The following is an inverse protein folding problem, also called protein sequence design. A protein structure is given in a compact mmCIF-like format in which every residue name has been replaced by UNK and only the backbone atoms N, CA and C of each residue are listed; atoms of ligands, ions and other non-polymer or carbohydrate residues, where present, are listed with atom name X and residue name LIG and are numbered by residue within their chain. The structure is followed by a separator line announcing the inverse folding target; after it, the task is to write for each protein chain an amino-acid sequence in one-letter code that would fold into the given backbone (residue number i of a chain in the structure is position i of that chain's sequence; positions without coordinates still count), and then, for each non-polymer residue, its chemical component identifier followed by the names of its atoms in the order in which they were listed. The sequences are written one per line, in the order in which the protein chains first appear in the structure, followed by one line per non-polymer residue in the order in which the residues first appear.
data_IF_815527557417
#
_entry.id   IF_815527557417
#
_cell.length_a   1.000
_cell.length_b   1.000
_cell.length_c   1.000
_cell.angle_alpha   90.00
_cell.angle_beta   90.00
_cell.angle_gamma   90.00
#
_symmetry.space_group_name_H-M   'P 1'
#
loop_
_entity.id
_entity.type
_entity.pdbx_description
1 polymer ?
#
# COMPACT_ATOMS: atom_id res chain seq x y z
N UNK A 1 -1.91 0.32 15.84
CA UNK A 1 -2.13 1.19 14.80
C UNK A 1 -0.37 1.72 15.11
N UNK A 2 0.50 2.24 15.84
CA UNK A 2 1.48 2.67 16.31
C UNK A 2 3.16 1.58 15.50
N UNK A 3 2.48 0.47 15.98
CA UNK A 3 2.98 -0.88 15.51
C UNK A 3 3.20 -1.48 14.14
N UNK A 4 1.97 -1.06 13.54
CA UNK A 4 1.42 -1.37 12.53
C UNK A 4 2.10 -0.57 11.54
N UNK A 5 2.47 0.95 12.07
CA UNK A 5 3.02 1.67 10.64
C UNK A 5 4.79 1.82 11.11
N UNK A 6 4.99 1.10 12.09
CA UNK A 6 6.19 0.43 12.26
C UNK A 6 7.26 -0.74 11.70
N UNK A 7 6.38 -1.97 11.69
CA UNK A 7 6.16 -2.47 10.60
C UNK A 7 6.18 -2.25 9.55
N UNK A 8 5.62 -1.93 8.51
CA UNK A 8 5.46 -1.26 7.61
C UNK A 8 6.94 -0.07 6.80
N UNK A 9 7.63 0.16 7.63
CA UNK A 9 8.87 0.87 7.62
C UNK A 9 8.65 2.40 6.74
N UNK A 10 9.73 2.89 6.15
CA UNK A 10 9.03 4.16 5.56
C UNK A 10 8.27 3.98 4.40
N UNK A 11 8.17 2.90 3.24
CA UNK A 11 6.98 2.86 2.74
C UNK A 11 6.13 2.67 2.68
N UNK A 12 5.54 2.64 4.17
CA UNK A 12 4.25 3.06 4.38
C UNK A 12 3.46 4.67 4.40
N UNK A 13 4.55 5.36 3.98
CA UNK A 13 4.34 6.70 4.32
C UNK A 13 4.40 7.02 2.91
N UNK A 14 4.89 6.41 1.61
CA UNK A 14 4.24 6.60 0.28
C UNK A 14 2.72 6.21 -0.01
N UNK A 15 2.69 4.83 0.58
CA UNK A 15 1.18 4.04 0.03
C UNK A 15 0.03 4.88 0.97
N UNK A 16 0.58 5.74 1.88
CA UNK A 16 -0.72 6.28 2.57
C UNK A 16 -1.09 8.04 1.67
N UNK A 17 0.53 8.45 1.58
CA UNK A 17 0.37 9.53 0.23
C UNK A 17 -0.49 9.47 -0.65
N UNK A 18 0.12 8.32 -2.04
CA UNK A 18 -1.00 7.63 -2.93
C UNK A 18 -1.85 7.57 -3.18
N UNK A 19 -2.32 6.85 -1.63
CA UNK A 19 -3.53 6.35 -1.34
C UNK A 19 -4.54 7.55 -0.85
N UNK A 20 -4.29 8.08 -0.07
CA UNK A 20 -4.90 9.22 0.27
C UNK A 20 -5.19 10.33 -0.62
N UNK A 21 -4.38 10.45 -2.01
CA UNK A 21 -4.46 11.40 -2.78
C UNK A 21 -5.21 10.36 -4.11
N UNK A 22 -5.40 9.10 -4.10
CA UNK A 22 -6.20 8.55 -4.38
C UNK A 22 -7.69 8.47 -4.17
N UNK A 23 -8.27 8.42 -3.18
CA UNK A 23 -9.29 9.02 -2.44
C UNK A 23 -9.91 10.27 -2.82
N UNK A 24 -8.74 11.30 -2.68
CA UNK A 24 -8.92 12.56 -2.42
C UNK A 24 -9.68 12.85 -4.28
N UNK A 25 -8.86 12.42 -4.74
CA UNK A 25 -9.59 12.49 -6.52
C UNK A 25 -10.56 12.08 -6.71
N UNK A 26 -11.16 10.27 -6.08
CA UNK A 26 -12.42 9.93 -6.34
C UNK A 26 -13.68 10.71 -5.72
N UNK A 27 -13.57 11.39 -4.79
CA UNK A 27 -14.18 11.62 -3.76
C UNK A 27 -14.40 13.50 -4.82
N UNK A 28 -13.31 13.81 -5.31
CA UNK A 28 -13.77 15.18 -6.06
C UNK A 28 -14.21 14.59 -7.92
N UNK A 29 -13.86 13.00 -8.01
CA UNK A 29 -14.79 12.37 -9.60
C UNK A 29 -16.22 12.57 -8.62
N UNK A 30 -16.39 12.17 -7.96
CA UNK A 30 -18.08 11.52 -7.80
C UNK A 30 -19.05 12.73 -7.94
N UNK A 31 -18.32 13.99 -7.24
CA UNK A 31 -18.92 15.32 -7.13
C UNK A 31 -19.12 15.79 -8.70
N UNK A 32 -17.93 16.01 -9.57
CA UNK A 32 -17.82 16.28 -10.78
C UNK A 32 -17.62 15.07 -11.52
N UNK A 33 -18.59 14.53 -12.37
CA UNK A 33 -17.87 13.07 -13.02
C UNK A 33 -17.54 14.06 -14.78
N UNK A 34 -16.32 13.62 -14.98
CA UNK A 34 -15.53 14.43 -16.08
C UNK A 34 -14.28 13.62 -16.33
N UNK A 35 -14.27 13.30 -17.83
CA UNK A 35 -13.29 11.47 -18.31
C UNK A 35 -11.95 12.65 -18.00
N UNK A 36 -11.23 14.12 -17.52
CA UNK A 36 -9.94 14.37 -17.21
C UNK A 36 -9.89 13.91 -15.77
N UNK A 37 -10.76 13.91 -14.61
CA UNK A 37 -10.97 13.57 -13.49
C UNK A 37 -11.03 12.13 -13.11
N UNK A 38 -11.59 11.02 -13.64
CA UNK A 38 -11.41 9.99 -14.12
C UNK A 38 -10.11 9.32 -14.58
N UNK A 39 -9.65 9.88 -15.33
CA UNK A 39 -7.98 9.76 -15.90
C UNK A 39 -7.28 9.96 -14.91
N UNK A 40 -7.26 10.82 -13.81
CA UNK A 40 -6.57 11.01 -12.75
C UNK A 40 -6.41 10.43 -11.54
N UNK A 41 -7.86 9.58 -11.50
CA UNK A 41 -7.97 8.51 -10.30
C UNK A 41 -7.32 7.05 -11.10
N UNK A 42 -7.70 7.06 -12.09
CA UNK A 42 -6.57 6.42 -12.52
C UNK A 42 -5.13 6.38 -12.90
N UNK A 43 -4.71 7.20 -13.08
CA UNK A 43 -3.37 7.81 -12.93
C UNK A 43 -2.84 7.41 -11.24
N UNK A 44 -3.12 8.00 -10.22
CA UNK A 44 -2.73 7.68 -9.04
C UNK A 44 -3.15 6.44 -8.85
N UNK A 45 -4.61 5.83 -8.99
CA UNK A 45 -4.36 4.26 -8.44
C UNK A 45 -3.43 3.67 -8.60
N UNK A 46 -2.59 3.65 -10.10
CA UNK A 46 -1.50 2.89 -10.99
C UNK A 46 -0.01 3.77 -9.70
N UNK A 47 -0.22 4.73 -9.77
CA UNK A 47 0.88 5.27 -8.64
C UNK A 47 0.79 4.47 -7.45
N UNK A 48 0.11 4.64 -6.95
CA UNK A 48 -0.46 3.80 -5.65
C UNK A 48 -0.25 2.28 -5.29
N UNK A 49 -0.55 1.55 -6.78
CA UNK A 49 0.28 0.19 -6.67
C UNK A 49 1.56 0.05 -6.89
N UNK A 50 2.02 0.77 -7.44
CA UNK A 50 3.51 0.97 -7.65
C UNK A 50 4.37 1.66 -6.06
N UNK A 51 3.77 1.97 -5.63
CA UNK A 51 4.03 2.56 -4.15
C UNK A 51 3.82 1.24 -3.53
N UNK A 52 3.03 0.32 -3.40
CA UNK A 52 2.79 -0.62 -2.73
C UNK A 52 3.96 -1.45 -2.73
N UNK A 53 3.68 -2.06 -4.36
CA UNK A 53 4.70 -2.75 -4.46
C UNK A 53 6.18 -2.86 -4.33
N UNK A 54 6.77 -1.44 -4.50
CA UNK A 54 7.87 -0.89 -3.85
C UNK A 54 8.00 -0.95 -2.20
N UNK A 55 7.38 -0.85 -1.35
CA UNK A 55 6.96 -0.83 -0.19
C UNK A 55 7.37 -2.31 0.37
N UNK A 56 6.88 -3.38 -0.01
CA UNK A 56 6.70 -4.93 0.03
C UNK A 56 7.78 -5.26 -0.44
N UNK A 57 8.42 -5.04 -1.71
CA UNK A 57 9.54 -5.64 -2.22
C UNK A 57 10.81 -4.75 -1.03
N UNK A 58 10.34 -3.82 -0.58
CA UNK A 58 11.59 -3.16 0.11
C UNK A 58 11.78 -4.13 1.67
N UNK A 59 10.54 -3.99 2.34
CA UNK A 59 10.41 -4.18 3.21
C UNK A 59 11.08 -6.28 3.09
N UNK A 60 10.34 -6.62 1.97
CA UNK A 60 11.13 -8.16 1.74
C UNK A 60 12.55 -8.28 2.16
N UNK A 61 13.39 -7.47 1.08
CA UNK A 61 14.19 -7.06 0.81
C UNK A 61 15.22 -7.02 2.54
N UNK A 62 14.30 -6.07 2.78
CA UNK A 62 15.27 -6.08 4.44
C UNK A 62 15.32 -6.95 5.06
N UNK A 63 14.26 -8.19 5.30
CA UNK A 63 14.16 -9.20 5.95
C UNK A 63 15.07 -10.76 5.46
N UNK A 64 15.20 -10.13 3.66
CA UNK A 64 16.40 -11.53 3.36
C UNK A 64 17.49 -10.80 3.75
N UNK A 65 17.95 -9.52 3.60
CA UNK A 65 19.21 -8.64 4.24
C UNK A 65 19.67 -8.83 5.35
N UNK A 66 19.04 -7.97 6.19
CA UNK A 66 19.13 -8.24 7.92
C UNK A 66 19.08 -9.37 8.68
N UNK A 67 18.29 -11.00 8.26
CA UNK A 67 18.21 -11.72 9.04
C UNK A 67 19.75 -12.13 8.99
N UNK A 68 20.34 -13.01 7.66
CA UNK A 68 21.68 -13.32 7.44
C UNK A 68 22.86 -12.52 7.93
N UNK A 69 23.21 -11.11 7.93
CA UNK A 69 24.33 -10.39 8.60
C UNK A 69 24.02 -10.54 10.31
N UNK A 70 23.04 -10.62 11.28
CA UNK A 70 22.78 -10.41 12.60
C UNK A 70 23.05 -12.02 13.40
N UNK A 71 24.03 -12.76 13.71
CA UNK A 71 24.56 -14.07 13.90
C UNK A 71 23.52 -14.56 15.25
N UNK A 72 23.22 -13.31 15.80
CA UNK A 72 21.93 -13.77 16.65
C UNK A 72 20.32 -14.33 16.23
N UNK A 73 20.29 -14.05 15.10
CA UNK A 73 18.63 -14.52 14.17
C UNK A 73 19.18 -15.32 13.29
N UNK A 74 20.57 -15.15 12.90
CA UNK A 74 20.46 -16.52 11.59
C UNK A 74 21.44 -17.44 12.21
N UNK A 75 21.42 -17.84 13.27
CA UNK A 75 21.86 -19.27 14.32
C UNK A 75 20.57 -19.27 15.41
N UNK A 76 19.51 -18.51 15.27
CA UNK A 76 18.85 -18.58 16.47
C UNK A 76 17.82 -20.21 16.10
N UNK A 77 17.77 -21.27 17.04
CA UNK A 77 16.60 -21.94 16.74
C UNK A 77 15.15 -21.63 15.89
N UNK A 78 14.73 -20.26 16.41
CA UNK A 78 13.54 -19.75 16.08
C UNK A 78 13.76 -19.00 14.82
N UNK A 79 14.81 -18.73 14.03
CA UNK A 79 15.19 -18.69 13.45
C UNK A 79 13.54 -17.96 11.86
N UNK A 80 13.10 -19.30 11.29
CA UNK A 80 12.03 -19.64 10.62
C UNK A 80 10.65 -18.68 11.51
N UNK A 81 10.55 -18.70 12.59
CA UNK A 81 9.95 -17.59 13.33
C UNK A 81 9.64 -16.36 13.14
N UNK A 82 11.11 -15.66 12.55
CA UNK A 82 11.94 -14.65 12.57
C UNK A 82 11.67 -14.25 11.30
N UNK A 83 11.80 -15.25 10.48
CA UNK A 83 11.56 -15.24 9.20
C UNK A 83 10.32 -14.65 9.01
N UNK A 84 9.23 -15.74 9.45
CA UNK A 84 7.54 -15.45 8.97
C UNK A 84 7.23 -14.24 9.62
N UNK A 85 7.31 -13.73 10.38
CA UNK A 85 7.15 -12.61 11.30
C UNK A 85 7.83 -11.24 10.38
N UNK A 86 8.69 -11.34 9.73
CA UNK A 86 9.37 -10.08 9.18
C UNK A 86 8.24 -10.26 7.45
N UNK A 87 8.14 -11.41 7.47
CA UNK A 87 7.06 -11.39 5.93
C UNK A 87 5.93 -10.39 6.34
N UNK A 88 4.98 -11.39 7.33
CA UNK A 88 3.65 -11.14 7.86
C UNK A 88 4.22 -9.48 7.89
N UNK A 89 5.14 -8.78 8.52
CA UNK A 89 5.46 -7.31 8.90
C UNK A 89 5.59 -6.56 7.03
N UNK A 90 6.00 -7.30 6.21
CA UNK A 90 6.37 -7.20 4.54
C UNK A 90 4.81 -6.99 4.17
N UNK A 91 4.05 -7.42 4.60
CA UNK A 91 2.38 -7.07 4.21
C UNK A 91 1.37 -6.31 4.58
N UNK A 92 1.93 -5.73 5.71
CA UNK A 92 1.58 -4.15 6.15
C UNK A 92 1.06 -2.99 4.71
N UNK A 93 2.34 -2.95 3.98
CA UNK A 93 1.55 -1.77 3.47
C UNK A 93 0.66 -2.38 2.17
N UNK A 94 0.71 -3.71 1.49
CA UNK A 94 -0.39 -3.85 1.12
C UNK A 94 -1.67 -4.18 0.90
N UNK A 95 -2.06 -4.61 2.57
CA UNK A 95 -3.05 -4.90 3.53
C UNK A 95 -3.71 -3.33 3.59
N UNK A 96 -3.23 -2.20 3.78
CA UNK A 96 -3.16 -0.66 3.54
C UNK A 96 -3.75 -0.18 2.40
N UNK A 97 -2.10 -0.26 1.69
CA UNK A 97 -2.94 0.14 0.14
C UNK A 97 -3.42 0.01 -0.82
N UNK A 98 -3.84 -1.51 -0.37
CA UNK A 98 -5.18 -2.33 -1.54
C UNK A 98 -6.20 -2.00 -0.72
N UNK A 99 -6.37 -1.49 0.71
CA UNK A 99 -7.57 -1.11 1.17
C UNK A 99 -8.20 0.35 0.99
N UNK A 100 -7.49 1.15 0.75
CA UNK A 100 -6.88 2.49 0.02
C UNK A 100 -7.86 2.44 -1.01
N UNK A 101 -6.82 1.72 -2.25
CA UNK A 101 -7.30 1.71 -3.28
C UNK A 101 -9.29 0.90 -3.61
N UNK A 102 -9.64 -0.17 -2.57
CA UNK A 102 -11.20 -0.94 -2.68
C UNK A 102 -11.26 0.41 -2.18
N UNK A 103 -11.52 1.01 -1.17
CA UNK A 103 -11.86 2.17 -0.67
C UNK A 103 -12.52 3.63 -1.96
N UNK A 104 -11.15 4.00 -2.63
CA UNK A 104 -11.24 4.86 -3.63
C UNK A 104 -12.00 4.18 -4.78
N UNK A 105 -12.11 3.12 -5.66
CA UNK A 105 -12.87 2.53 -6.45
C UNK A 105 -14.26 2.05 -6.21
N UNK A 106 -14.51 1.96 -4.82
CA UNK A 106 -15.84 1.73 -4.34
C UNK A 106 -16.56 2.99 -4.25
N UNK A 107 -15.74 4.56 -4.12
CA UNK A 107 -16.37 5.95 -4.69
C UNK A 107 -16.12 6.28 -5.93
N UNK A 108 -15.50 6.07 -6.88
CA UNK A 108 -15.19 6.01 -7.95
C UNK A 108 -16.32 5.10 -8.74
N UNK A 109 -16.69 4.21 -9.07
CA UNK A 109 -18.21 3.33 -9.03
C UNK A 109 -19.48 4.02 -8.85
N UNK A 110 -19.57 4.64 -7.72
CA UNK A 110 -20.57 5.97 -7.73
C UNK A 110 -20.65 7.06 -8.54
N UNK A 111 -19.54 7.34 -9.12
CA UNK A 111 -18.84 8.56 -10.33
C UNK A 111 -19.62 8.03 -11.65
N UNK A 112 -19.09 7.01 -12.05
CA UNK A 112 -19.14 6.33 -13.13
C UNK A 112 -21.02 6.46 -13.08
N UNK A 113 -21.42 5.65 -12.14
CA UNK A 113 -22.86 5.77 -12.15
C UNK A 113 -23.51 6.88 -12.79
N UNK A 114 -22.94 8.01 -11.73
CA UNK A 114 -23.75 9.38 -11.87
C UNK A 114 -23.34 10.20 -13.56
N UNK A 115 -22.16 9.73 -13.90
CA UNK A 115 -21.31 10.00 -15.01
C UNK A 115 -22.17 9.71 -16.53
N UNK A 116 -23.07 8.76 -16.41
CA UNK A 116 -23.76 8.15 -17.23
C UNK A 116 -23.50 7.28 -18.20
N UNK A 117 -21.92 6.80 -17.94
CA UNK A 117 -22.02 5.54 -18.41
C UNK A 117 -22.59 4.24 -18.36
#
# INVERSE_FOLDING_TARGET
MMAFMQAGGLGIWFVLIFGLLTGAASVGFVLRPDPRREALVQALSRAAVFSVLAAVSANLATVAWQVPQHAEWSKSPDMPLIVMTGIAESLTPAILGFSLLGIAWFITAFGVRRGGA
#
